data_IF_384911624564
#
_entry.id   IF_384911624564
#
_cell.length_a   1.000
_cell.length_b   1.000
_cell.length_c   1.000
_cell.angle_alpha   90.00
_cell.angle_beta   90.00
_cell.angle_gamma   90.00
#
_symmetry.space_group_name_H-M   'P 1'
#
loop_
_entity.id
_entity.type
_entity.pdbx_description
1 polymer ?
#
# COMPACT_ATOMS: atom_id res chain seq x y z
N UNK A 1 -7.10 -3.74 -10.38
CA UNK A 1 -6.81 -3.38 -9.21
C UNK A 1 -5.96 -2.17 -9.50
N UNK A 2 -4.69 -2.80 -9.48
CA UNK A 2 -3.74 -2.14 -9.45
C UNK A 2 -3.45 -0.61 -10.01
N UNK A 3 -3.59 -0.64 -11.69
CA UNK A 3 -3.11 0.69 -12.47
C UNK A 3 -3.02 2.15 -12.16
N UNK A 4 -4.67 1.97 -12.04
CA UNK A 4 -5.12 3.47 -11.45
C UNK A 4 -4.98 4.40 -10.28
N UNK A 5 -4.74 3.44 -9.12
CA UNK A 5 -4.39 3.24 -7.80
C UNK A 5 -2.79 3.72 -7.81
N UNK A 6 -2.07 2.39 -8.20
CA UNK A 6 -0.65 2.65 -8.04
C UNK A 6 -0.05 3.89 -8.60
N UNK A 7 -0.61 4.26 -10.24
CA UNK A 7 0.11 5.81 -10.72
C UNK A 7 -0.53 6.90 -9.96
N UNK A 8 -1.47 7.07 -9.55
CA UNK A 8 -1.94 8.02 -8.66
C UNK A 8 -1.35 8.09 -7.15
N UNK A 9 -1.05 7.02 -6.38
CA UNK A 9 0.12 7.11 -5.16
C UNK A 9 1.19 7.29 -5.68
N UNK A 10 1.92 6.73 -6.76
CA UNK A 10 3.05 7.31 -7.15
C UNK A 10 3.07 8.74 -7.95
N UNK A 11 2.48 9.43 -8.52
CA UNK A 11 2.45 10.20 -8.63
C UNK A 11 2.21 11.75 -7.76
N UNK A 12 1.41 11.55 -6.39
CA UNK A 12 1.55 12.62 -5.55
C UNK A 12 1.77 12.19 -4.64
N UNK A 13 2.80 11.09 -4.44
CA UNK A 13 4.13 10.86 -3.28
C UNK A 13 4.13 11.65 -1.70
N UNK A 14 2.39 11.26 -1.83
CA UNK A 14 1.72 11.20 -0.40
C UNK A 14 1.96 10.02 0.52
N UNK A 15 2.65 8.93 0.72
CA UNK A 15 3.22 7.76 1.20
C UNK A 15 4.04 7.54 1.46
N UNK A 16 4.84 7.59 2.04
CA UNK A 16 6.04 6.83 2.77
C UNK A 16 5.92 5.13 2.70
N UNK A 17 5.16 4.74 3.41
CA UNK A 17 4.85 3.54 3.50
C UNK A 17 3.25 2.65 2.81
N UNK A 18 3.21 1.73 2.36
CA UNK A 18 2.46 1.26 2.03
C UNK A 18 2.22 -0.20 1.83
N UNK A 19 1.00 -0.31 2.27
CA UNK A 19 0.42 -1.98 2.48
C UNK A 19 -0.72 -1.75 1.52
N UNK A 20 -1.00 -3.09 1.49
CA UNK A 20 -2.46 -3.82 0.59
C UNK A 20 -2.53 -5.07 0.42
N UNK A 21 -3.25 -5.60 1.05
CA UNK A 21 -3.91 -7.06 0.69
C UNK A 21 -4.93 -6.87 -0.63
N UNK A 22 -4.72 -8.50 -0.73
CA UNK A 22 -5.91 -8.87 -1.45
C UNK A 22 -6.94 -9.25 -1.14
N UNK A 23 -8.08 -9.36 -1.01
CA UNK A 23 -9.33 -10.02 -0.98
C UNK A 23 -9.88 -11.08 -1.39
N UNK A 24 -8.99 -11.78 -2.59
CA UNK A 24 -9.69 -12.17 -3.72
C UNK A 24 -9.49 -14.32 -3.18
N UNK A 25 -8.11 -13.96 -2.76
CA UNK A 25 -7.51 -15.63 -2.24
C UNK A 25 -6.63 -15.21 -1.06
N UNK A 26 -6.18 -16.49 -0.24
CA UNK A 26 -5.85 -16.36 0.61
C UNK A 26 -4.16 -15.73 0.82
N UNK A 27 -3.99 -14.72 1.95
CA UNK A 27 -2.80 -13.65 2.08
C UNK A 27 -2.37 -13.57 0.88
N UNK A 28 -2.42 -13.51 -0.37
CA UNK A 28 -2.19 -12.68 -1.29
C UNK A 28 -2.12 -11.09 -0.70
N UNK A 29 -0.89 -10.46 -1.04
CA UNK A 29 -1.08 -9.36 -0.56
C UNK A 29 0.62 -8.43 -1.49
N UNK A 30 0.50 -7.38 -1.76
CA UNK A 30 1.19 -6.17 -2.14
C UNK A 30 2.60 -6.64 -2.16
N UNK A 31 2.56 -6.87 -0.79
CA UNK A 31 4.47 -7.56 -0.04
C UNK A 31 5.01 -8.48 -1.26
N UNK A 32 4.12 -9.58 -1.35
CA UNK A 32 4.52 -10.62 -2.17
C UNK A 32 4.74 -10.47 -3.81
N UNK A 33 4.68 -9.36 -4.46
CA UNK A 33 4.68 -9.29 -5.33
C UNK A 33 6.22 -8.30 -5.76
N UNK A 34 7.12 -9.16 -5.87
CA UNK A 34 8.24 -8.64 -5.84
C UNK A 34 9.36 -7.50 -7.23
N UNK A 35 8.51 -7.39 -8.11
CA UNK A 35 8.54 -6.62 -9.40
C UNK A 35 7.83 -4.96 -8.92
N UNK A 36 6.59 -5.32 -8.45
CA UNK A 36 5.67 -4.55 -7.72
C UNK A 36 6.44 -3.75 -7.10
N UNK A 37 6.96 -4.23 -5.87
CA UNK A 37 7.46 -3.75 -4.53
C UNK A 37 8.49 -3.04 -5.10
N UNK A 38 9.80 -3.31 -6.24
CA UNK A 38 10.99 -2.80 -6.88
C UNK A 38 10.54 -1.48 -7.42
N UNK A 39 9.21 -1.24 -7.90
CA UNK A 39 8.36 -0.39 -9.14
C UNK A 39 8.37 0.98 -8.11
N UNK A 40 7.40 0.53 -6.74
CA UNK A 40 7.62 1.39 -5.72
C UNK A 40 8.53 1.98 -4.79
N UNK A 41 10.00 1.41 -5.02
CA UNK A 41 11.05 1.23 -4.27
C UNK A 41 11.72 2.69 -5.32
N UNK A 42 11.29 2.36 -6.45
CA UNK A 42 11.88 3.75 -7.78
C UNK A 42 11.48 4.99 -7.37
N UNK A 43 9.94 5.10 -6.56
CA UNK A 43 9.50 6.27 -6.11
C UNK A 43 9.50 6.79 -4.46
N UNK A 44 10.36 6.15 -4.04
CA UNK A 44 10.93 6.43 -2.59
C UNK A 44 9.78 5.74 -1.12
N UNK A 45 8.85 5.15 -2.08
CA UNK A 45 7.64 4.27 -1.10
C UNK A 45 8.22 2.53 -1.01
N UNK A 46 8.09 2.75 0.22
CA UNK A 46 7.92 1.68 1.06
C UNK A 46 6.88 0.73 1.16
N UNK A 47 6.98 -0.64 0.41
CA UNK A 47 6.12 -1.84 0.65
C UNK A 47 6.08 -2.40 1.60
N UNK A 48 5.36 -2.45 2.48
CA UNK A 48 5.53 -3.54 3.72
C UNK A 48 4.24 -4.60 3.85
N UNK A 49 4.42 -5.60 4.73
CA UNK A 49 3.35 -6.67 5.21
C UNK A 49 2.36 -6.06 5.78
N UNK A 50 1.35 -6.38 5.23
CA UNK A 50 -0.31 -5.17 6.16
C UNK A 50 -0.09 -5.61 7.76
N UNK A 51 0.69 -6.89 7.86
CA UNK A 51 0.47 -7.32 8.98
C UNK A 51 1.49 -6.52 10.03
N UNK A 52 2.43 -6.20 9.30
CA UNK A 52 4.05 -5.07 9.96
C UNK A 52 3.62 -3.83 10.02
N UNK A 53 2.53 -3.61 9.27
CA UNK A 53 2.23 -1.70 9.25
C UNK A 53 1.48 -1.64 10.46
N UNK A 54 2.63 -0.69 11.43
CA UNK A 54 1.95 0.02 12.70
C UNK A 54 1.39 1.11 12.58
N UNK A 55 -0.22 1.14 12.15
CA UNK A 55 -0.87 2.28 12.19
C UNK A 55 -1.21 2.05 13.15
N UNK A 56 -1.26 3.18 13.68
CA UNK A 56 -1.59 3.41 15.21
C UNK A 56 -3.29 3.28 15.01
N UNK A 57 -4.28 3.29 15.94
CA UNK A 57 -5.88 3.21 15.50
C UNK A 57 -6.28 4.63 15.19
N UNK A 58 -6.88 4.38 14.02
CA UNK A 58 -7.14 6.15 13.26
C UNK A 58 -8.69 5.77 14.03
N UNK A 59 -9.22 6.21 15.15
CA UNK A 59 -10.42 6.57 15.51
C UNK A 59 -11.14 7.64 13.97
N UNK A 60 -11.49 7.12 12.89
CA UNK A 60 -12.14 7.65 11.95
C UNK A 60 -13.03 8.47 12.79
N UNK A 61 -12.95 9.91 12.53
CA UNK A 61 -14.16 10.63 12.90
C UNK A 61 -14.59 11.02 11.40
N UNK A 62 -15.44 10.50 10.93
CA UNK A 62 -16.21 11.39 10.17
C UNK A 62 -17.25 12.03 11.39
N UNK A 63 -16.78 13.55 11.44
CA UNK A 63 -17.86 14.57 11.23
C UNK A 63 -18.56 14.76 10.25
N UNK A 64 -19.73 14.36 10.81
CA UNK A 64 -21.00 14.90 9.80
C UNK A 64 -21.21 16.39 9.81
#
# INVERSE_FOLDING_TARGET
MLHYTKEYIMRKERVKYFAFRFYTNKWDELYDLEDEVKEFSLHNIVVQNYNDLKIGKFKRILEE
#
